data_IF_791667345483
#
_entry.id   IF_791667345483
#
_cell.length_a   1.000
_cell.length_b   1.000
_cell.length_c   1.000
_cell.angle_alpha   90.00
_cell.angle_beta   90.00
_cell.angle_gamma   90.00
#
_symmetry.space_group_name_H-M   'P 1'
#
loop_
_entity.id
_entity.type
_entity.pdbx_description
1 polymer ?
#
# COMPACT_ATOMS: atom_id res chain seq x y z
N UNK A 1 18.00 -38.78 7.53
CA UNK A 1 18.66 -37.47 6.81
C UNK A 1 19.83 -37.11 6.55
N UNK A 2 20.53 -36.78 5.32
CA UNK A 2 21.88 -36.97 5.40
C UNK A 2 22.11 -35.40 5.56
N UNK A 3 23.68 -35.13 5.22
CA UNK A 3 24.35 -33.76 4.98
C UNK A 3 23.42 -33.23 4.19
N UNK A 4 23.15 -33.74 2.51
CA UNK A 4 22.84 -33.36 1.27
C UNK A 4 21.52 -33.20 1.02
N UNK A 5 20.63 -33.64 2.43
CA UNK A 5 19.09 -33.43 2.51
C UNK A 5 19.08 -32.07 3.21
N UNK A 6 19.95 -31.59 4.38
CA UNK A 6 20.06 -30.54 5.23
C UNK A 6 20.20 -29.49 3.57
N UNK A 7 21.52 -29.45 2.81
CA UNK A 7 21.68 -28.39 1.83
C UNK A 7 20.78 -27.54 1.11
N UNK A 8 19.78 -29.27 0.33
CA UNK A 8 19.03 -28.91 -0.41
C UNK A 8 17.87 -28.34 0.49
N UNK A 9 17.54 -28.86 1.59
CA UNK A 9 16.39 -27.71 2.74
C UNK A 9 17.06 -26.54 2.87
N UNK A 10 18.02 -26.03 2.75
CA UNK A 10 18.65 -24.85 3.06
C UNK A 10 18.40 -24.01 1.64
N UNK A 11 18.83 -24.48 0.52
CA UNK A 11 18.50 -23.77 -0.64
C UNK A 11 17.21 -23.49 -0.91
N UNK A 12 16.34 -24.39 -0.80
CA UNK A 12 14.60 -23.87 -0.74
C UNK A 12 14.27 -22.92 0.10
N UNK A 13 14.34 -22.89 1.35
CA UNK A 13 14.26 -22.57 2.07
C UNK A 13 14.90 -20.86 2.20
N UNK A 14 15.69 -20.56 1.06
CA UNK A 14 16.25 -19.35 0.70
C UNK A 14 16.20 -18.91 -0.81
N UNK A 15 15.26 -19.86 -1.62
CA UNK A 15 14.61 -19.41 -2.88
C UNK A 15 13.30 -18.88 -2.00
N UNK A 16 12.53 -19.77 -1.05
CA UNK A 16 10.99 -19.56 -1.11
C UNK A 16 11.00 -18.25 -0.08
N UNK A 17 12.10 -17.58 0.73
CA UNK A 17 12.49 -16.49 1.48
C UNK A 17 12.81 -15.01 0.09
N UNK A 18 13.92 -15.25 -0.86
CA UNK A 18 13.77 -14.29 -2.24
C UNK A 18 11.99 -14.31 -2.90
N UNK A 19 11.58 -15.14 -3.07
CA UNK A 19 10.21 -14.98 -3.47
C UNK A 19 9.30 -14.10 -3.10
N UNK A 20 9.22 -14.51 -1.47
CA UNK A 20 8.53 -13.74 -0.23
C UNK A 20 8.75 -12.73 -0.53
N UNK A 21 9.96 -12.08 -0.82
CA UNK A 21 10.51 -10.90 -0.61
C UNK A 21 9.94 -9.72 -2.07
N UNK A 22 10.13 -10.66 -2.87
CA UNK A 22 10.06 -9.99 -4.21
C UNK A 22 8.08 -9.48 -4.16
N UNK A 23 7.56 -10.92 -3.65
CA UNK A 23 6.14 -10.50 -3.88
C UNK A 23 5.62 -9.53 -2.80
N UNK A 24 6.44 -9.34 -1.68
CA UNK A 24 6.01 -8.41 -0.73
C UNK A 24 6.32 -7.28 -1.22
N UNK A 25 7.24 -6.74 -1.80
CA UNK A 25 8.17 -5.36 -2.91
C UNK A 25 6.81 -5.46 -3.90
N UNK A 26 6.32 -6.13 -4.83
CA UNK A 26 5.21 -6.00 -5.57
C UNK A 26 3.91 -5.61 -4.97
N UNK A 27 3.35 -6.47 -3.86
CA UNK A 27 2.68 -6.00 -3.10
C UNK A 27 2.18 -4.21 -2.68
N UNK A 28 3.59 -4.06 -2.38
CA UNK A 28 4.17 -2.70 -1.55
C UNK A 28 3.72 -1.65 -3.05
N UNK A 29 4.55 -1.72 -3.54
CA UNK A 29 4.35 -1.12 -5.30
C UNK A 29 3.14 -1.13 -5.66
N UNK A 30 2.11 -1.97 -5.86
CA UNK A 30 0.43 -1.96 -6.31
C UNK A 30 -0.03 -1.05 -5.22
N UNK A 31 0.23 -1.45 -3.88
CA UNK A 31 -0.51 -0.65 -3.17
C UNK A 31 -0.38 0.73 -2.99
N UNK A 32 0.96 1.15 -3.44
CA UNK A 32 1.31 2.48 -3.75
C UNK A 32 0.96 3.15 -5.01
N UNK A 33 0.74 2.13 -5.85
CA UNK A 33 0.17 2.99 -7.17
C UNK A 33 -1.48 2.94 -7.28
N UNK A 34 -1.91 1.78 -6.30
CA UNK A 34 -3.49 2.29 -6.52
C UNK A 34 -3.69 3.69 -5.44
N UNK A 35 -3.03 3.66 -4.49
CA UNK A 35 -2.91 5.02 -3.38
C UNK A 35 -2.87 6.19 -4.32
N UNK A 36 -2.02 6.41 -4.81
CA UNK A 36 -1.92 7.58 -5.99
C UNK A 36 -2.88 7.80 -7.30
N UNK A 37 -4.32 6.94 -7.21
CA UNK A 37 -5.06 7.27 -8.57
C UNK A 37 -6.26 8.20 -7.77
N UNK A 38 -6.82 8.48 -8.98
CA UNK A 38 -8.07 10.12 -8.78
C UNK A 38 -9.08 9.08 -7.62
N UNK A 39 -9.08 7.73 -7.70
CA UNK A 39 -9.65 6.82 -6.56
C UNK A 39 -9.95 7.37 -4.91
N UNK A 40 -8.57 7.77 -4.44
CA UNK A 40 -8.31 8.22 -3.98
C UNK A 40 -8.71 9.54 -2.97
N UNK A 41 -8.85 10.61 -4.48
CA UNK A 41 -9.40 11.83 -3.90
C UNK A 41 -10.78 11.90 -3.78
N UNK A 42 -11.46 10.64 -3.99
CA UNK A 42 -12.81 11.18 -4.34
C UNK A 42 -13.21 9.84 -3.47
N UNK A 43 -13.04 8.69 -3.07
CA UNK A 43 -13.67 7.94 -2.33
C UNK A 43 -13.61 7.99 -0.79
N UNK A 44 -14.08 8.26 0.05
CA UNK A 44 -14.00 8.24 1.71
C UNK A 44 -13.34 7.05 2.39
N UNK A 45 -12.22 7.14 2.91
CA UNK A 45 -11.90 5.77 3.47
C UNK A 45 -10.77 4.83 2.57
N UNK A 46 -10.80 4.72 1.25
CA UNK A 46 -10.21 4.34 -0.04
C UNK A 46 -8.53 3.93 0.42
N UNK A 47 -8.16 4.58 0.74
CA UNK A 47 -6.51 4.43 1.16
C UNK A 47 -6.96 3.34 2.35
N UNK A 48 -7.51 3.44 3.73
CA UNK A 48 -7.86 2.58 4.29
C UNK A 48 -7.85 1.38 3.98
N UNK A 49 -8.66 0.37 3.06
CA UNK A 49 -9.10 -0.18 2.15
C UNK A 49 -7.65 -1.14 1.65
N UNK A 50 -7.34 0.06 0.83
CA UNK A 50 -5.92 -0.27 0.18
C UNK A 50 -4.44 -0.85 0.74
N UNK A 51 -4.55 -0.14 2.24
CA UNK A 51 -3.58 -0.55 2.95
C UNK A 51 -3.98 -2.15 3.62
N UNK A 52 -5.31 -2.19 3.99
CA UNK A 52 -5.72 -3.13 4.34
C UNK A 52 -5.10 -4.65 3.24
N UNK A 53 -5.63 -4.31 2.04
CA UNK A 53 -5.44 -5.37 1.56
C UNK A 53 -4.28 -5.38 0.93
N UNK A 54 -2.73 -4.62 1.11
CA UNK A 54 -1.87 -5.10 1.24
C UNK A 54 -1.11 -5.31 2.85
N UNK A 55 -2.01 -5.26 3.07
CA UNK A 55 -1.59 -6.35 4.74
C UNK A 55 -0.74 -4.71 5.64
N UNK A 56 -0.97 -4.15 5.09
CA UNK A 56 0.32 -3.13 5.71
C UNK A 56 -0.69 -1.66 6.68
N UNK A 57 -0.29 -0.81 7.76
CA UNK A 57 -0.86 -0.32 8.39
C UNK A 57 -1.25 1.25 7.27
N UNK A 58 -2.12 1.75 7.36
CA UNK A 58 -2.45 2.90 6.59
C UNK A 58 -1.32 3.92 6.76
N UNK A 59 -0.80 4.06 7.97
CA UNK A 59 0.36 5.27 8.22
C UNK A 59 1.76 4.66 7.37
N UNK A 60 1.74 3.67 7.05
CA UNK A 60 2.78 3.10 6.41
C UNK A 60 2.39 3.11 5.25
N UNK A 61 1.59 3.11 4.53
CA UNK A 61 1.20 3.19 2.94
C UNK A 61 0.84 5.16 2.83
N UNK A 62 0.58 5.66 3.65
CA UNK A 62 1.07 7.00 3.83
C UNK A 62 2.37 7.65 3.48
N UNK A 63 3.09 7.35 3.80
CA UNK A 63 4.66 7.60 3.91
C UNK A 63 5.00 7.43 2.78
N UNK A 64 5.23 5.91 1.92
CA UNK A 64 5.32 5.21 0.69
C UNK A 64 4.28 5.90 0.09
N UNK A 65 3.45 6.72 0.07
CA UNK A 65 3.20 7.17 -1.09
C UNK A 65 3.40 9.24 -1.03
N UNK A 66 3.69 9.68 0.42
CA UNK A 66 4.59 10.95 0.28
C UNK A 66 5.50 10.75 -0.37
N UNK A 67 6.70 9.73 0.07
CA UNK A 67 8.38 9.66 -0.23
C UNK A 67 7.72 9.40 -2.06
N UNK A 68 6.72 9.14 -2.49
CA UNK A 68 7.03 8.82 -3.98
C UNK A 68 6.22 10.03 -4.53
N UNK A 69 5.37 10.24 -4.37
CA UNK A 69 4.62 11.85 -4.57
C UNK A 69 4.43 12.56 -3.64
N UNK A 70 5.27 13.83 -3.13
CA UNK A 70 4.97 14.71 -2.01
C UNK A 70 3.91 15.63 -2.28
N UNK A 71 2.91 15.93 -1.42
CA UNK A 71 1.81 16.87 -0.90
C UNK A 71 0.38 16.02 -1.84
N UNK A 72 1.03 14.99 -2.23
CA UNK A 72 -0.52 14.05 -2.39
C UNK A 72 -1.37 13.91 -1.14
N UNK A 73 -0.91 13.86 0.24
CA UNK A 73 -1.89 13.44 1.03
C UNK A 73 -2.32 14.94 1.32
N UNK A 74 -2.43 16.01 1.32
CA UNK A 74 -2.86 17.50 1.48
C UNK A 74 -3.68 17.66 0.31
N UNK A 75 -3.61 17.32 -1.12
CA UNK A 75 -4.37 16.99 -1.94
C UNK A 75 -5.58 15.80 -1.75
N UNK A 76 -5.33 15.17 -1.29
CA UNK A 76 -6.60 13.63 -0.50
C UNK A 76 -7.18 14.92 0.48
N UNK A 77 -6.89 14.98 1.24
CA UNK A 77 -7.32 16.45 1.98
C UNK A 77 -8.25 17.34 1.78
N UNK A 78 -7.69 18.10 0.89
CA UNK A 78 -8.67 19.50 -0.01
C UNK A 78 -9.47 18.78 -0.41
N UNK A 79 -9.33 17.87 -1.82
CA UNK A 79 -10.71 17.30 -2.19
C UNK A 79 -11.92 16.64 -0.84
N UNK A 80 -11.34 15.64 -0.36
CA UNK A 80 -12.14 15.46 0.96
C UNK A 80 -13.13 16.24 1.52
N UNK A 81 -12.22 17.74 2.30
CA UNK A 81 -13.14 18.84 3.02
C UNK A 81 -14.01 19.66 1.53
N UNK A 82 -13.48 19.84 0.41
CA UNK A 82 -14.64 20.45 -0.34
C UNK A 82 -15.91 19.54 -0.44
N UNK A 83 -15.63 18.81 -0.57
CA UNK A 83 -16.97 17.81 -1.11
C UNK A 83 -18.01 17.53 0.24
N UNK A 84 -17.12 17.67 1.58
CA UNK A 84 -18.11 17.95 2.77
C UNK A 84 -18.75 19.26 2.84
N UNK A 85 -18.03 20.52 2.35
CA UNK A 85 -18.41 21.85 2.25
C UNK A 85 -19.35 21.75 1.36
N UNK A 86 -19.60 21.55 0.02
CA UNK A 86 -20.50 21.04 -0.46
C UNK A 86 -21.52 20.44 -0.09
N UNK A 87 -21.89 19.07 0.41
CA UNK A 87 -22.74 18.33 1.15
C UNK A 87 -23.35 19.32 2.61
N UNK A 88 -22.87 20.24 3.08
CA UNK A 88 -23.02 21.07 4.18
C UNK A 88 -24.15 22.16 3.96
N UNK A 89 -23.48 23.00 2.69
CA UNK A 89 -24.46 24.23 1.65
C UNK A 89 -25.57 23.17 1.28
N UNK A 90 -25.79 22.01 0.52
CA UNK A 90 -27.02 21.64 0.47
C UNK A 90 -27.89 21.07 0.99
N UNK A 91 -28.02 20.90 2.55
CA UNK A 91 -28.98 20.67 3.41
C UNK A 91 -29.21 21.56 4.02
#
# INVERSE_FOLDING_TARGET
MTATDLAALARRAKRSAETAERDKAALLEAAVGEALTDRALTEYGYLSAVARQAGISRTYLARLVEDRRPGWLERIKAAQDERRSSRKEAA
#
